data_IF_641024642644
#
_entry.id   IF_641024642644
#
_cell.length_a   1.000
_cell.length_b   1.000
_cell.length_c   1.000
_cell.angle_alpha   90.00
_cell.angle_beta   90.00
_cell.angle_gamma   90.00
#
_symmetry.space_group_name_H-M   'P 1'
#
loop_
_entity.id
_entity.type
_entity.pdbx_description
1 polymer ?
#
# COMPACT_ATOMS: atom_id res chain seq x y z
N UNK A 1 -18.09 2.99 2.62
CA UNK A 1 -16.56 3.09 3.62
C UNK A 1 -16.20 1.66 2.87
N UNK A 2 -14.95 1.56 2.07
CA UNK A 2 -14.58 0.20 2.05
C UNK A 2 -14.12 -0.31 3.67
N UNK A 3 -14.89 -1.63 3.69
CA UNK A 3 -14.81 -2.62 4.56
C UNK A 3 -13.87 -3.19 4.24
N UNK A 4 -13.58 -3.71 3.13
CA UNK A 4 -12.40 -5.09 2.48
C UNK A 4 -11.79 -4.73 1.10
N UNK A 5 -10.66 -5.22 1.67
CA UNK A 5 -9.37 -5.04 0.10
C UNK A 5 -9.54 -6.51 -0.37
N UNK A 6 -9.54 -6.80 -1.75
CA UNK A 6 -9.27 -8.34 -2.61
C UNK A 6 -7.40 -8.29 -2.40
N UNK A 7 -7.28 -9.37 -1.40
CA UNK A 7 -5.78 -9.48 -2.08
C UNK A 7 -5.74 -11.00 -2.87
N UNK A 8 -4.36 -10.65 -3.48
CA UNK A 8 -3.95 -12.13 -4.61
C UNK A 8 -2.53 -11.70 -4.23
N UNK A 9 -2.09 -13.26 -4.47
CA UNK A 9 -0.39 -13.57 -4.84
C UNK A 9 -0.71 -14.07 -5.94
N UNK A 10 -0.08 -13.23 -7.02
CA UNK A 10 -0.17 -13.43 -8.29
C UNK A 10 0.69 -15.09 -8.54
N UNK A 11 1.55 -15.33 -7.97
CA UNK A 11 2.49 -17.06 -8.35
C UNK A 11 1.73 -17.37 -7.68
N UNK A 12 0.77 -17.71 -7.37
CA UNK A 12 -0.48 -18.89 -6.89
C UNK A 12 -1.44 -18.79 -6.88
N UNK A 13 -2.44 -17.25 -7.35
CA UNK A 13 -3.30 -17.03 -7.37
C UNK A 13 -4.62 -17.19 -6.20
N UNK A 14 -3.87 -17.46 -5.19
CA UNK A 14 -4.30 -17.40 -3.70
C UNK A 14 -4.98 -16.41 -3.88
N UNK A 15 -6.50 -16.19 -3.21
CA UNK A 15 -7.09 -14.67 -2.63
C UNK A 15 -7.03 -15.02 -1.21
N UNK A 16 -7.62 -13.62 -0.86
CA UNK A 16 -7.80 -13.44 0.98
C UNK A 16 -8.83 -12.07 0.35
N UNK A 17 -9.81 -12.31 1.35
CA UNK A 17 -10.60 -10.70 1.59
C UNK A 17 -10.83 -9.82 2.89
N UNK A 18 -9.20 -9.50 3.44
CA UNK A 18 -9.12 -9.06 4.08
C UNK A 18 -10.45 -7.86 4.95
N UNK A 19 -10.30 -8.07 5.71
CA UNK A 19 -11.29 -6.80 6.66
C UNK A 19 -10.57 -5.38 7.25
N UNK A 20 -10.72 -4.20 7.29
CA UNK A 20 -10.28 -3.13 7.96
C UNK A 20 -10.24 -3.49 9.64
N UNK A 21 -11.23 -4.31 9.97
CA UNK A 21 -11.16 -4.70 11.41
C UNK A 21 -10.00 -5.42 11.92
N UNK A 22 -9.36 -6.28 10.71
CA UNK A 22 -8.38 -6.78 11.30
C UNK A 22 -6.90 -6.27 11.55
N UNK A 23 -6.85 -5.25 11.20
CA UNK A 23 -5.40 -4.20 11.39
C UNK A 23 -6.33 -3.26 12.41
N UNK A 24 -5.02 -3.47 13.60
CA UNK A 24 -5.36 -2.21 14.81
C UNK A 24 -4.66 -0.43 14.42
N UNK A 25 -5.53 0.31 14.92
CA UNK A 25 -4.94 2.01 14.30
C UNK A 25 -3.31 2.04 14.63
N UNK A 26 -2.97 1.34 15.94
CA UNK A 26 -1.51 1.38 15.95
C UNK A 26 -0.69 0.67 14.76
N UNK A 27 -0.92 -0.59 14.02
CA UNK A 27 -0.82 -0.81 13.24
C UNK A 27 -0.59 -0.26 11.63
N UNK A 28 -1.70 0.47 11.63
CA UNK A 28 -2.11 1.67 10.45
C UNK A 28 -0.70 3.05 10.94
N UNK A 29 -0.98 2.95 12.20
CA UNK A 29 -0.14 4.62 12.06
C UNK A 29 1.29 3.93 12.13
N UNK A 30 1.92 2.83 12.54
CA UNK A 30 3.28 2.27 12.13
C UNK A 30 3.88 2.29 10.29
N UNK A 31 2.49 1.61 9.92
CA UNK A 31 3.01 1.70 8.75
C UNK A 31 2.71 2.98 7.60
N UNK A 32 1.90 3.41 8.24
CA UNK A 32 1.70 5.30 7.32
C UNK A 32 3.50 6.26 7.60
N UNK A 33 3.76 5.93 9.05
CA UNK A 33 5.41 6.21 9.37
C UNK A 33 6.02 5.85 7.89
N UNK A 34 5.97 4.48 8.05
CA UNK A 34 7.29 3.64 7.55
C UNK A 34 6.48 4.35 5.57
N UNK A 35 5.47 3.91 4.93
CA UNK A 35 4.88 4.52 3.77
C UNK A 35 5.14 6.55 3.78
N UNK A 36 5.32 7.21 4.37
CA UNK A 36 5.81 8.41 4.32
C UNK A 36 7.56 8.99 4.46
N UNK A 37 7.71 7.78 5.00
CA UNK A 37 9.16 7.80 4.79
C UNK A 37 9.71 7.09 3.11
N UNK A 38 9.25 6.07 3.03
CA UNK A 38 9.32 5.38 2.02
C UNK A 38 9.03 6.15 0.60
N UNK A 39 7.98 6.70 0.52
CA UNK A 39 7.68 7.96 -0.40
C UNK A 39 8.52 8.86 -0.72
N UNK A 40 9.24 9.39 0.39
CA UNK A 40 9.80 10.27 0.76
C UNK A 40 11.77 10.12 -0.11
N UNK A 41 11.72 8.85 -0.95
CA UNK A 41 12.86 8.04 -1.56
C UNK A 41 13.35 7.10 -0.29
N UNK A 42 13.17 7.48 0.54
CA UNK A 42 13.99 6.52 1.98
C UNK A 42 13.71 5.46 1.93
N UNK A 43 14.74 4.70 2.49
CA UNK A 43 14.48 3.31 2.69
C UNK A 43 14.65 2.97 4.25
N UNK A 44 13.16 2.96 4.68
CA UNK A 44 12.72 2.90 6.32
C UNK A 44 12.95 1.61 6.36
N UNK A 45 13.63 1.31 7.59
CA UNK A 45 13.75 -0.45 8.56
C UNK A 45 12.47 -0.98 9.07
N UNK A 46 11.98 -2.02 8.68
CA UNK A 46 11.01 -2.60 9.76
C UNK A 46 10.93 -2.64 11.31
N UNK A 47 10.11 -2.19 11.66
CA UNK A 47 10.29 -2.29 13.40
C UNK A 47 10.43 -3.73 14.16
N UNK A 48 10.97 -4.64 13.23
CA UNK A 48 10.66 -5.78 14.03
C UNK A 48 12.10 -7.07 12.57
N UNK A 49 12.64 -7.94 13.45
CA UNK A 49 13.95 -9.09 12.80
C UNK A 49 14.94 -7.89 12.79
N UNK A 50 15.04 -7.24 13.94
CA UNK A 50 16.40 -6.68 13.46
C UNK A 50 16.53 -5.60 13.05
N UNK A 51 15.89 -5.20 12.23
CA UNK A 51 16.09 -4.46 10.82
C UNK A 51 16.65 -4.93 9.76
N UNK A 52 16.66 -6.06 9.23
CA UNK A 52 16.99 -6.97 8.45
C UNK A 52 16.39 -6.70 7.38
N UNK A 53 14.96 -6.09 7.31
CA UNK A 53 13.85 -5.47 5.92
C UNK A 53 13.95 -4.22 5.97
N UNK A 54 14.02 -4.05 4.72
CA UNK A 54 13.75 -2.34 4.52
C UNK A 54 12.46 -1.98 2.77
N UNK A 55 11.90 -1.02 3.29
CA UNK A 55 10.48 -0.89 2.50
C UNK A 55 10.80 0.25 1.80
N UNK A 56 10.86 0.40 0.15
CA UNK A 56 10.72 1.40 -0.58
C UNK A 56 9.30 1.61 -1.20
N UNK A 57 8.94 2.93 -1.54
CA UNK A 57 7.38 2.87 -2.32
C UNK A 57 7.33 4.11 -2.71
N UNK A 58 6.25 3.98 -4.18
CA UNK A 58 5.69 4.85 -5.42
C UNK A 58 4.66 4.78 -5.15
N UNK A 59 4.23 6.07 -5.61
CA UNK A 59 2.60 6.08 -5.61
C UNK A 59 2.53 7.28 -7.13
N UNK A 60 1.02 6.44 -7.64
CA UNK A 60 0.75 7.10 -8.64
C UNK A 60 -0.75 7.86 -8.55
N UNK A 61 -1.94 9.06 -8.30
CA UNK A 61 -3.20 8.73 -7.63
C UNK A 61 -3.32 8.27 -6.76
N UNK A 62 -3.96 7.19 -6.65
CA UNK A 62 -4.66 6.39 -5.79
C UNK A 62 -3.81 5.01 -5.54
N UNK A 63 -3.13 4.56 -6.42
CA UNK A 63 -2.27 3.80 -6.53
C UNK A 63 -0.77 3.20 -6.03
N UNK A 64 -0.42 2.25 -4.86
CA UNK A 64 0.48 2.40 -4.11
C UNK A 64 1.48 1.14 -4.98
N UNK A 65 3.09 1.34 -5.31
CA UNK A 65 3.86 0.10 -4.93
C UNK A 65 4.48 -0.03 -4.01
N UNK A 66 4.86 -1.13 -3.37
CA UNK A 66 5.94 -0.95 -2.34
C UNK A 66 6.63 -2.31 -2.55
N UNK A 67 7.91 -2.27 -2.34
CA UNK A 67 8.78 -3.09 -2.34
C UNK A 67 10.03 -3.58 -0.79
N UNK A 68 9.96 -4.51 -0.48
CA UNK A 68 10.25 -5.36 0.43
C UNK A 68 11.67 -5.61 0.16
N UNK A 69 12.42 -5.63 0.50
CA UNK A 69 14.06 -5.59 0.70
C UNK A 69 15.00 -6.16 1.91
N UNK A 70 15.53 -7.00 1.54
CA UNK A 70 16.57 -7.94 2.20
C UNK A 70 17.59 -7.43 1.88
N UNK A 71 18.51 -7.20 3.12
CA UNK A 71 19.98 -7.22 3.75
C UNK A 71 20.37 -5.29 3.36
N UNK A 72 20.42 -4.61 3.87
CA UNK A 72 21.04 -3.20 3.55
C UNK A 72 22.10 -2.94 3.12
N UNK A 73 23.32 -3.93 2.79
CA UNK A 73 24.24 -3.72 2.03
C UNK A 73 24.27 -3.88 0.03
N UNK A 74 23.25 -5.05 0.07
CA UNK A 74 23.02 -5.29 -1.27
C UNK A 74 21.33 -5.36 -1.04
N UNK A 75 20.65 -4.38 -1.64
CA UNK A 75 19.18 -5.05 -1.32
C UNK A 75 18.42 -5.67 -2.33
N UNK A 76 18.05 -6.66 -2.15
CA UNK A 76 17.50 -7.62 -2.87
C UNK A 76 16.07 -7.61 -2.43
N UNK A 77 15.15 -7.44 -3.48
CA UNK A 77 13.71 -7.66 -3.44
C UNK A 77 13.17 -8.96 -3.06
N UNK A 78 12.23 -8.89 -2.04
CA UNK A 78 11.81 -9.70 -1.82
C UNK A 78 10.21 -10.20 -2.15
N UNK A 79 9.42 -8.94 -1.85
CA UNK A 79 8.32 -9.08 -1.97
C UNK A 79 8.19 -7.42 -2.75
N UNK A 80 7.38 -7.69 -3.79
CA UNK A 80 6.18 -5.97 -4.36
C UNK A 80 5.07 -6.34 -4.31
N UNK A 81 4.47 -5.56 -3.17
CA UNK A 81 3.01 -5.62 -3.34
C UNK A 81 2.67 -4.42 -4.04
N UNK A 82 1.79 -4.26 -4.82
CA UNK A 82 0.81 -3.08 -5.21
C UNK A 82 -0.57 -2.90 -4.88
N UNK A 83 -0.85 -1.78 -4.34
CA UNK A 83 -2.79 -1.50 -3.93
C UNK A 83 -2.94 -0.81 -4.88
N UNK A 84 -3.83 -0.90 -5.21
CA UNK A 84 -5.07 0.03 -6.49
C UNK A 84 -6.34 0.24 -5.32
N UNK A 85 -6.89 1.49 -5.52
CA UNK A 85 -8.40 1.70 -4.80
C UNK A 85 -8.96 3.01 -5.76
N UNK A 86 -8.86 2.91 -7.03
CA UNK A 86 -9.21 3.43 -8.39
C UNK A 86 -9.65 2.37 -9.58
N UNK A 87 -10.85 2.46 -9.76
CA UNK A 87 -10.72 1.69 -11.39
C UNK A 87 -9.69 2.68 -12.41
N UNK A 88 -9.85 4.06 -12.29
CA UNK A 88 -9.00 4.41 -13.82
C UNK A 88 -7.36 3.96 -13.91
N UNK A 89 -6.62 3.42 -12.70
CA UNK A 89 -5.38 3.46 -12.70
C UNK A 89 -4.99 1.95 -12.56
N UNK A 90 -5.80 1.10 -11.93
CA UNK A 90 -5.55 -0.56 -11.35
C UNK A 90 -5.33 -0.99 -12.33
N UNK A 91 -6.01 -1.09 -13.78
CA UNK A 91 -5.51 -1.82 -14.58
C UNK A 91 -3.88 -1.95 -15.28
N UNK A 92 -3.58 -0.35 -14.99
CA UNK A 92 -2.09 -0.48 -15.93
C UNK A 92 -1.06 -0.43 -14.23
N UNK A 93 -1.37 -0.68 -13.00
CA UNK A 93 0.14 -1.02 -11.99
C UNK A 93 -0.68 -2.86 -11.81
N UNK A 94 -1.96 -3.37 -12.30
CA UNK A 94 -1.72 -4.74 -12.36
C UNK A 94 -1.02 -5.20 -13.51
N UNK A 95 -0.76 -4.85 -14.76
CA UNK A 95 -0.01 -4.83 -15.73
C UNK A 95 1.21 -5.18 -15.78
N UNK A 96 1.57 -3.99 -14.89
CA UNK A 96 2.80 -3.65 -14.70
C UNK A 96 3.55 -4.28 -13.33
N UNK A 97 2.96 -5.27 -12.96
CA UNK A 97 3.20 -6.09 -11.63
C UNK A 97 3.50 -7.32 -12.88
N UNK A 98 2.76 -7.58 -13.90
CA UNK A 98 2.95 -8.52 -14.53
C UNK A 98 4.50 -8.52 -15.41
N UNK A 99 4.53 -8.03 -16.14
CA UNK A 99 5.43 -6.94 -17.02
C UNK A 99 6.78 -7.16 -16.55
N UNK A 100 6.81 -6.73 -15.14
CA UNK A 100 8.03 -6.48 -14.43
C UNK A 100 8.17 -7.69 -13.59
N UNK A 101 7.85 -9.05 -13.89
CA UNK A 101 8.04 -9.94 -12.98
C UNK A 101 9.12 -10.68 -12.96
N UNK A 102 9.99 -11.43 -12.18
CA UNK A 102 11.19 -12.10 -12.91
C UNK A 102 10.62 -14.00 -12.76
N UNK A 103 10.14 -14.04 -12.29
CA UNK A 103 9.25 -15.24 -11.77
C UNK A 103 8.44 -15.80 -12.77
N UNK A 104 7.20 -16.94 -12.92
CA UNK A 104 5.67 -16.94 -13.97
C UNK A 104 4.76 -17.11 -12.80
N UNK A 105 4.32 -15.99 -13.38
CA UNK A 105 2.63 -16.41 -12.84
C UNK A 105 1.67 -16.92 -12.90
N UNK A 106 0.53 -17.30 -12.33
CA UNK A 106 -0.63 -17.99 -12.22
C UNK A 106 -1.67 -17.16 -12.48
N UNK A 107 -2.11 -15.50 -12.30
CA UNK A 107 -2.31 -15.09 -12.38
C UNK A 107 -3.06 -14.26 -14.61
N UNK A 108 -3.98 -14.07 -14.68
CA UNK A 108 -3.60 -13.03 -16.26
C UNK A 108 -3.97 -11.62 -16.08
N UNK A 109 -2.83 -11.47 -17.00
CA UNK A 109 -2.37 -9.50 -16.69
C UNK A 109 -3.26 -9.01 -17.67
N UNK A 110 -4.02 -9.72 -18.47
CA UNK A 110 -5.69 -9.20 -18.77
C UNK A 110 -6.46 -9.22 -17.71
N UNK A 111 -7.03 -9.54 -17.01
CA UNK A 111 -7.83 -9.74 -15.58
C UNK A 111 -7.80 -9.01 -14.65
N UNK A 112 -7.36 -8.27 -14.15
CA UNK A 112 -7.32 -7.36 -13.20
C UNK A 112 -8.64 -7.49 -11.83
N UNK A 113 -8.26 -7.55 -10.61
CA UNK A 113 -9.08 -8.00 -9.78
C UNK A 113 -10.41 -6.21 -9.67
N UNK A 114 -11.51 -5.99 -9.63
CA UNK A 114 -12.18 -4.69 -9.38
C UNK A 114 -11.27 -4.24 -8.17
N UNK A 115 -11.14 -2.79 -7.95
CA UNK A 115 -10.39 -2.63 -6.92
C UNK A 115 -11.93 -2.27 -5.63
N UNK A 116 -11.49 -1.99 -4.54
CA UNK A 116 -10.19 -1.83 -3.92
C UNK A 116 -9.56 -3.31 -3.71
N UNK A 117 -7.82 -3.37 -4.31
CA UNK A 117 -7.36 -4.60 -4.49
C UNK A 117 -5.99 -4.91 -3.74
N UNK A 118 -5.20 -5.13 -3.34
CA UNK A 118 -3.70 -5.64 -2.80
C UNK A 118 -3.63 -7.22 -3.67
N UNK A 119 -2.27 -6.38 -4.64
CA UNK A 119 -1.53 -7.92 -5.33
C UNK A 119 -0.14 -8.00 -5.25
N UNK A 120 0.61 -8.67 -4.39
CA UNK A 120 1.54 -9.78 -3.66
C UNK A 120 2.29 -10.60 -5.00
N UNK A 121 3.44 -9.91 -5.25
CA UNK A 121 4.52 -10.39 -6.15
C UNK A 121 5.58 -10.94 -5.29
N UNK A 122 6.14 -12.29 -5.02
CA UNK A 122 7.17 -12.74 -4.70
C UNK A 122 8.10 -12.57 -5.78
N UNK A 123 9.54 -11.91 -5.09
CA UNK A 123 10.33 -11.92 -5.80
C UNK A 123 11.20 -12.91 -5.91
N UNK A 124 12.60 -13.01 -6.66
CA UNK A 124 13.71 -14.42 -6.17
C UNK A 124 14.18 -14.46 -5.04
N UNK A 125 14.66 -13.41 -4.28
CA UNK A 125 15.81 -13.41 -3.67
C UNK A 125 14.31 -14.03 -2.09
N UNK A 126 12.96 -13.93 -2.15
CA UNK A 126 11.82 -14.48 -1.12
C UNK A 126 12.69 -15.26 -0.33
N UNK A 127 12.93 -15.59 0.95
CA UNK A 127 13.73 -16.40 1.96
C UNK A 127 12.29 -16.94 2.83
N UNK A 128 12.23 -18.50 2.68
CA UNK A 128 11.23 -18.86 3.57
C UNK A 128 10.83 -18.34 4.63
N UNK A 129 11.28 -18.12 5.72
CA UNK A 129 11.19 -17.15 7.29
C UNK A 129 10.45 -16.15 6.95
N UNK A 130 10.29 -15.71 5.34
CA UNK A 130 9.07 -14.33 5.10
C UNK A 130 7.39 -14.60 4.97
N UNK A 131 7.69 -15.76 4.37
CA UNK A 131 6.17 -16.58 4.18
C UNK A 131 5.46 -15.97 5.31
N UNK A 132 5.90 -16.34 6.47
CA UNK A 132 4.85 -16.48 7.71
C UNK A 132 4.11 -14.57 7.83
N UNK A 133 4.53 -13.72 7.12
CA UNK A 133 4.30 -12.69 7.54
C UNK A 133 4.19 -11.31 6.40
N UNK A 134 5.16 -11.55 5.74
CA UNK A 134 4.76 -10.90 4.55
C UNK A 134 3.37 -10.68 4.08
N UNK A 135 2.67 -11.43 4.06
CA UNK A 135 1.00 -11.51 3.73
C UNK A 135 0.50 -10.75 4.49
N UNK A 136 0.35 -10.77 5.91
CA UNK A 136 -0.19 -10.05 7.28
C UNK A 136 0.97 -7.99 6.99
N UNK A 137 1.94 -8.19 6.35
CA UNK A 137 2.67 -7.09 6.68
C UNK A 137 1.94 -5.91 5.24
N UNK A 138 1.70 -6.76 3.95
CA UNK A 138 1.31 -6.34 2.22
C UNK A 138 -0.37 -5.32 2.82
N UNK A 139 -0.86 -6.61 3.87
CA UNK A 139 -2.31 -5.76 4.20
C UNK A 139 -2.58 -4.90 5.49
N UNK A 140 -1.12 -4.74 5.96
CA UNK A 140 -1.54 -4.09 6.95
C UNK A 140 -1.00 -2.25 6.07
N UNK A 141 -0.08 -2.77 5.48
CA UNK A 141 0.31 -1.31 4.31
C UNK A 141 -0.84 -0.96 3.43
N UNK A 142 -1.46 -1.67 2.61
CA UNK A 142 -2.40 -1.68 1.87
C UNK A 142 -3.94 -0.89 2.93
N UNK A 143 -3.88 -0.95 3.92
CA UNK A 143 -4.96 -0.49 4.96
C UNK A 143 -4.61 0.46 5.52
N UNK A 144 -3.14 1.41 5.76
CA UNK A 144 -2.77 2.53 5.86
C UNK A 144 -2.70 3.36 4.63
N UNK A 145 -2.13 3.02 3.37
CA UNK A 145 -2.41 3.21 2.28
C UNK A 145 -3.78 4.22 2.01
N UNK A 146 -4.84 2.91 2.15
CA UNK A 146 -6.69 3.68 2.07
C UNK A 146 -7.08 4.67 2.98
N UNK A 147 -6.57 4.54 4.23
CA UNK A 147 -6.98 5.14 5.42
C UNK A 147 -6.15 6.20 5.02
N UNK A 148 -4.88 7.34 4.64
CA UNK A 148 -4.80 8.06 3.85
C UNK A 148 -5.11 8.71 2.61
N UNK A 149 -5.25 7.54 1.89
CA UNK A 149 -6.13 8.27 0.40
C UNK A 149 -7.43 9.02 0.92
N UNK A 150 -8.12 8.57 1.86
CA UNK A 150 -9.28 9.10 2.56
C UNK A 150 -9.20 10.50 3.11
N UNK A 151 -8.33 10.34 4.05
CA UNK A 151 -7.98 11.84 4.66
C UNK A 151 -7.57 12.78 3.38
N UNK A 152 -7.03 12.40 2.82
CA UNK A 152 -6.71 13.93 0.91
C UNK A 152 -8.13 14.14 0.70
N UNK A 153 -9.24 13.10 0.55
CA UNK A 153 -10.18 13.17 -0.66
C UNK A 153 -11.19 13.95 0.56
N UNK A 154 -10.90 14.22 2.10
CA UNK A 154 -11.45 15.60 2.49
C UNK A 154 -11.00 16.33 2.36
N UNK A 155 -10.98 17.46 1.44
CA UNK A 155 -10.84 18.46 1.45
C UNK A 155 -11.09 19.43 2.18
N UNK A 156 -11.43 20.26 3.18
CA UNK A 156 -12.08 20.88 3.90
C UNK A 156 -13.37 21.26 3.53
N UNK A 157 -14.70 20.58 3.80
CA UNK A 157 -15.57 21.22 4.27
C UNK A 157 -15.70 22.76 5.73
N UNK A 158 -14.06 23.83 4.72
CA UNK A 158 -14.40 24.75 4.98
C UNK A 158 -15.31 25.69 5.13
N UNK A 159 -16.33 25.94 6.09
CA UNK A 159 -17.36 26.88 6.62
C UNK A 159 -17.19 27.74 5.65
N UNK A 160 -17.81 27.75 4.69
CA UNK A 160 -18.05 29.65 4.27
C UNK A 160 -18.13 30.21 5.06
N UNK A 161 -17.29 31.39 4.80
CA UNK A 161 -17.16 32.40 6.03
C UNK A 161 -19.14 33.06 5.92
N UNK A 162 -19.40 32.99 7.16
CA UNK A 162 -20.85 33.16 7.44
C UNK A 162 -21.06 34.95 7.03
N UNK A 163 -21.93 35.04 5.57
CA UNK A 163 -21.90 36.00 5.25
C UNK A 163 -22.48 37.04 6.62
N UNK A 164 -23.14 37.04 7.23
CA UNK A 164 -23.79 37.97 8.06
C UNK A 164 -22.58 38.13 9.81
N UNK A 165 -21.36 37.85 9.21
CA UNK A 165 -20.24 37.92 10.64
C UNK A 165 -20.48 39.80 10.23
N UNK A 166 -20.82 40.69 11.35
CA UNK A 166 -20.90 42.14 11.02
C UNK A 166 -19.38 42.67 11.04
N UNK A 167 -18.93 43.32 10.20
CA UNK A 167 -17.40 44.04 10.15
C UNK A 167 -17.57 44.66 11.61
N UNK A 168 -16.78 44.16 12.88
CA UNK A 168 -16.38 44.75 14.01
C UNK A 168 -15.62 45.84 13.39
N UNK A 169 -15.96 47.31 13.99
CA UNK A 169 -15.66 48.25 14.10
C UNK A 169 -14.08 48.18 14.63
N UNK A 170 -12.90 48.96 13.69
CA UNK A 170 -11.43 49.87 14.28
C UNK A 170 -12.11 50.65 14.94
N UNK A 171 -11.70 50.87 16.64
CA UNK A 171 -11.99 52.24 16.59
C UNK A 171 -10.13 52.99 17.07
#
# INVERSE_FOLDING_TARGET
MISSLHHVTLMTGHTAQPLRSMVTEDVVTVCQKLLTAALAGRYPVLPFDNGKWTLSAAAQGQNLVATLWASSRHPLPILTTGVALDPGSARNLWRALHDTSLLPLVTDPGQPPEPPWIADRIEPAFPFEAALWTGDFSRCLAWAWTDEMRGRKEPEARTSPDPDRPAGACA
#
